data_IF_463722482543
#
_entry.id   IF_463722482543
#
_cell.length_a   1.000
_cell.length_b   1.000
_cell.length_c   1.000
_cell.angle_alpha   90.00
_cell.angle_beta   90.00
_cell.angle_gamma   90.00
#
_symmetry.space_group_name_H-M   'P 1'
#
loop_
_entity.id
_entity.type
_entity.pdbx_description
1 polymer ?
#
# COMPACT_ATOMS: atom_id res chain seq x y z
N UNK A 1 15.74 -16.26 -2.80
CA UNK A 1 16.03 -14.72 -2.39
C UNK A 1 14.48 -14.78 -2.34
N UNK A 2 14.00 -13.95 -0.83
CA UNK A 2 13.30 -13.52 -0.80
C UNK A 2 12.52 -12.20 -1.92
N UNK A 3 11.75 -11.71 -3.00
CA UNK A 3 11.34 -10.38 -3.38
C UNK A 3 11.10 -9.36 -2.60
N UNK A 4 11.97 -8.33 -2.91
CA UNK A 4 11.64 -7.13 -2.17
C UNK A 4 9.94 -6.93 -1.39
N UNK A 5 9.19 -7.12 -2.61
CA UNK A 5 7.58 -7.61 -1.89
C UNK A 5 7.48 -8.01 -0.62
N UNK A 6 7.83 -9.51 -1.25
CA UNK A 6 7.67 -10.23 0.04
C UNK A 6 8.19 -10.12 1.53
N UNK A 7 9.56 -9.25 1.37
CA UNK A 7 9.76 -8.69 3.00
C UNK A 7 8.84 -7.58 3.37
N UNK A 8 8.81 -6.63 2.41
CA UNK A 8 7.23 -5.37 2.81
C UNK A 8 6.33 -6.30 3.21
N UNK A 9 5.58 -7.28 2.33
CA UNK A 9 4.41 -7.99 2.54
C UNK A 9 4.32 -8.94 4.31
N UNK A 10 5.54 -9.33 4.51
CA UNK A 10 5.74 -10.10 5.79
C UNK A 10 5.50 -9.69 7.13
N UNK A 11 5.93 -7.74 6.92
CA UNK A 11 5.74 -7.07 7.90
C UNK A 11 4.06 -6.48 7.69
N UNK A 12 3.68 -6.04 7.02
CA UNK A 12 2.28 -5.50 6.66
C UNK A 12 1.05 -6.86 6.63
N UNK A 13 0.72 -7.90 6.67
CA UNK A 13 0.30 -9.02 6.32
C UNK A 13 0.13 -9.15 8.10
N UNK A 14 0.98 -9.29 8.70
CA UNK A 14 0.68 -9.25 10.58
C UNK A 14 -0.22 -8.40 10.95
N UNK A 15 -0.67 -7.15 10.74
CA UNK A 15 -1.57 -6.36 10.89
C UNK A 15 -2.84 -6.48 10.20
N UNK A 16 -2.96 -7.28 9.00
CA UNK A 16 -4.68 -7.60 8.49
C UNK A 16 -5.00 -8.53 9.11
N UNK A 17 -6.02 -8.66 9.37
CA UNK A 17 -7.06 -9.94 10.17
C UNK A 17 -7.51 -10.65 9.48
N UNK A 18 -7.92 -11.73 9.44
CA UNK A 18 -8.62 -12.47 9.50
C UNK A 18 -10.01 -12.43 9.08
N UNK A 19 -10.99 -12.85 8.95
CA UNK A 19 -12.60 -12.72 8.01
C UNK A 19 -13.22 -12.09 9.62
N UNK A 20 -13.36 -10.67 8.76
CA UNK A 20 -14.39 -10.22 9.77
C UNK A 20 -15.39 -9.76 8.95
N UNK A 21 -16.89 -9.99 9.57
CA UNK A 21 -18.06 -9.52 9.03
C UNK A 21 -18.73 -8.49 10.33
N UNK A 22 -18.78 -7.13 10.11
CA UNK A 22 -19.62 -6.33 10.93
C UNK A 22 -20.55 -5.87 10.27
N UNK A 23 -21.47 -5.36 11.01
CA UNK A 23 -23.00 -5.06 10.06
C UNK A 23 -22.79 -3.52 10.12
N UNK A 24 -22.06 -2.87 10.79
CA UNK A 24 -21.69 -1.26 10.85
C UNK A 24 -20.51 -0.77 9.96
N UNK A 25 -19.35 -1.69 9.62
CA UNK A 25 -18.67 -1.65 8.52
C UNK A 25 -18.88 -1.36 7.03
N UNK A 26 -18.79 -0.27 6.52
CA UNK A 26 -18.65 0.54 5.65
C UNK A 26 -18.23 -0.34 4.54
N UNK A 27 -17.10 -1.37 4.41
CA UNK A 27 -16.25 -2.17 3.85
C UNK A 27 -17.08 -2.84 3.37
N UNK A 28 -17.67 -3.81 4.19
CA UNK A 28 -18.55 -4.91 4.21
C UNK A 28 -17.97 -5.87 4.81
N UNK A 29 -17.89 -7.44 4.31
CA UNK A 29 -16.82 -8.20 4.95
C UNK A 29 -15.50 -8.19 4.48
N UNK A 30 -14.59 -8.41 5.31
CA UNK A 30 -12.95 -8.44 5.62
C UNK A 30 -12.16 -9.37 5.66
N UNK A 31 -11.33 -10.32 4.59
CA UNK A 31 -10.18 -10.85 4.97
C UNK A 31 -9.17 -11.18 4.31
N UNK A 32 -8.11 -11.43 5.82
CA UNK A 32 -6.59 -11.07 4.96
C UNK A 32 -6.30 -9.59 4.40
N UNK A 33 -6.88 -8.07 5.10
CA UNK A 33 -6.80 -7.44 4.75
C UNK A 33 -7.38 -6.65 3.53
N UNK A 34 -8.49 -7.56 2.81
CA UNK A 34 -9.31 -7.72 1.32
C UNK A 34 -10.77 -7.21 2.02
N UNK A 35 -11.00 -6.18 1.87
CA UNK A 35 -12.45 -5.87 1.78
C UNK A 35 -13.67 -6.00 0.67
N UNK A 36 -14.33 -6.24 0.62
CA UNK A 36 -15.84 -6.50 -0.37
C UNK A 36 -15.92 -5.81 -1.20
N UNK A 37 -16.46 -4.20 -0.33
CA UNK A 37 -15.84 -2.73 -0.80
C UNK A 37 -14.48 -2.71 -2.11
N UNK A 38 -13.61 -3.14 -1.34
CA UNK A 38 -12.49 -2.57 -2.24
C UNK A 38 -12.32 -3.33 -3.80
N UNK A 39 -12.93 -5.24 -3.29
CA UNK A 39 -12.97 -6.08 -4.53
C UNK A 39 -13.61 -5.41 -5.78
N UNK A 40 -14.61 -5.17 -4.84
CA UNK A 40 -16.04 -4.56 -5.97
C UNK A 40 -15.46 -3.00 -6.91
N UNK A 41 -14.90 -2.45 -6.14
CA UNK A 41 -14.77 -0.77 -6.41
C UNK A 41 -13.56 -1.37 -7.97
N UNK A 42 -12.58 -2.46 -7.78
CA UNK A 42 -11.38 -2.98 -8.76
C UNK A 42 -12.31 -3.23 -9.60
N UNK A 43 -13.25 -4.31 -9.32
CA UNK A 43 -14.15 -5.03 -10.62
C UNK A 43 -14.73 -4.02 -11.37
N UNK A 44 -15.49 -3.18 -10.88
CA UNK A 44 -16.28 -1.74 -11.55
C UNK A 44 -15.10 -1.14 -12.23
N UNK A 45 -13.61 -0.90 -11.81
CA UNK A 45 -13.04 -0.20 -12.55
C UNK A 45 -12.52 -1.13 -13.53
N UNK A 46 -12.33 -2.36 -13.49
CA UNK A 46 -11.51 -3.40 -15.03
C UNK A 46 -12.37 -3.64 -15.81
N UNK A 47 -14.23 -3.72 -15.53
CA UNK A 47 -15.19 -3.59 -16.37
C UNK A 47 -15.20 -1.85 -17.01
N UNK A 48 -14.76 -1.17 -16.64
CA UNK A 48 -14.61 0.47 -17.51
C UNK A 48 -13.41 0.38 -18.19
N UNK A 49 -12.23 0.06 -17.45
CA UNK A 49 -11.24 -0.10 -18.46
C UNK A 49 -11.26 -0.82 -19.60
N UNK A 50 -11.88 -2.10 -19.78
CA UNK A 50 -12.24 -2.62 -20.48
C UNK A 50 -13.26 -2.19 -21.77
N UNK A 51 -14.42 -1.49 -21.30
CA UNK A 51 -15.69 -0.64 -22.04
C UNK A 51 -14.57 0.25 -23.30
N UNK A 52 -13.44 0.42 -21.97
CA UNK A 52 -12.46 1.56 -22.83
C UNK A 52 -11.59 1.59 -24.17
N UNK A 53 -11.27 0.49 -23.14
CA UNK A 53 -10.02 -0.07 -24.38
C UNK A 53 -10.44 -1.13 -25.68
N UNK A 54 -11.75 -1.52 -25.22
CA UNK A 54 -12.24 -2.49 -26.58
C UNK A 54 -13.82 -2.64 -26.53
N UNK A 55 -14.52 -1.33 -26.54
CA UNK A 55 -16.02 -0.82 -26.43
C UNK A 55 -16.90 -1.79 -26.39
N UNK A 56 -16.43 -2.83 -26.08
CA UNK A 56 -17.46 -4.12 -24.95
C UNK A 56 -16.59 -4.79 -24.30
N UNK A 57 -17.22 -5.54 -23.23
CA UNK A 57 -16.96 -6.48 -22.44
C UNK A 57 -17.85 -7.81 -22.42
N UNK A 58 -19.00 -7.98 -23.63
CA UNK A 58 -19.75 -8.81 -23.49
C UNK A 58 -18.62 -9.55 -24.48
N UNK A 59 -18.96 -10.85 -24.79
CA UNK A 59 -17.83 -11.80 -25.32
C UNK A 59 -16.32 -11.78 -25.41
N UNK A 60 -15.95 -10.95 -24.59
CA UNK A 60 -14.69 -11.30 -24.31
C UNK A 60 -13.57 -12.56 -24.54
N UNK A 61 -12.64 -12.66 -25.16
CA UNK A 61 -12.28 -14.11 -25.38
C UNK A 61 -11.26 -14.33 -24.11
N UNK A 62 -11.10 -13.58 -23.47
CA UNK A 62 -9.89 -13.67 -22.26
C UNK A 62 -11.05 -13.05 -20.67
N UNK A 63 -12.24 -14.08 -20.71
CA UNK A 63 -13.12 -13.50 -19.94
C UNK A 63 -12.91 -14.52 -18.71
N UNK A 64 -12.47 -15.66 -18.89
CA UNK A 64 -12.07 -16.88 -18.23
C UNK A 64 -10.61 -16.72 -18.12
N UNK A 65 -10.12 -15.69 -17.87
CA UNK A 65 -8.70 -16.05 -17.78
C UNK A 65 -8.03 -14.97 -16.90
N UNK A 66 -7.05 -15.04 -16.36
CA UNK A 66 -6.18 -14.28 -15.12
C UNK A 66 -5.54 -13.12 -16.13
N UNK A 67 -5.73 -12.80 -17.18
CA UNK A 67 -5.79 -11.75 -18.51
C UNK A 67 -6.79 -10.85 -17.95
N UNK A 68 -8.03 -11.21 -17.89
CA UNK A 68 -9.22 -10.45 -17.56
C UNK A 68 -9.03 -9.66 -16.17
N UNK A 69 -8.78 -8.31 -16.25
CA UNK A 69 -8.84 -7.25 -14.78
C UNK A 69 -9.86 -7.66 -13.64
N UNK A 70 -11.24 -8.49 -14.24
CA UNK A 70 -12.19 -8.48 -13.52
C UNK A 70 -12.29 -10.28 -13.02
N UNK A 71 -11.87 -10.94 -14.04
CA UNK A 71 -11.99 -12.43 -13.95
C UNK A 71 -10.95 -12.94 -12.59
N UNK A 72 -9.43 -11.80 -12.64
CA UNK A 72 -8.81 -12.05 -11.32
C UNK A 72 -9.05 -11.36 -10.31
N UNK A 73 -10.53 -11.17 -10.13
CA UNK A 73 -11.17 -10.54 -9.16
C UNK A 73 -12.26 -11.38 -8.44
N UNK A 74 -12.38 -12.39 -9.00
CA UNK A 74 -13.87 -13.44 -8.75
C UNK A 74 -12.75 -14.67 -8.01
N UNK A 75 -12.30 -14.66 -6.70
CA UNK A 75 -11.70 -15.40 -6.42
C UNK A 75 -11.93 -16.75 -5.85
N UNK A 76 -13.02 -16.88 -5.99
CA UNK A 76 -13.83 -18.02 -6.08
C UNK A 76 -14.43 -19.06 -6.93
N UNK A 77 -14.02 -17.94 -7.91
CA UNK A 77 -14.43 -18.52 -9.12
C UNK A 77 -15.53 -19.07 -9.60
N UNK A 78 -16.83 -18.48 -9.20
CA UNK A 78 -18.14 -18.70 -9.20
C UNK A 78 -19.09 -18.19 -10.35
N UNK A 79 -18.12 -16.92 -10.96
CA UNK A 79 -18.78 -16.16 -12.04
C UNK A 79 -19.36 -14.58 -11.37
N UNK A 80 -19.27 -14.30 -10.19
CA UNK A 80 -19.05 -12.86 -9.89
C UNK A 80 -18.21 -12.79 -9.20
N UNK A 81 -18.67 -11.61 -8.00
CA UNK A 81 -17.82 -10.49 -6.92
C UNK A 81 -18.60 -10.11 -5.95
N UNK A 82 -18.60 -10.95 -4.82
CA UNK A 82 -19.21 -10.49 -3.85
C UNK A 82 -18.69 -10.75 -2.77
N UNK A 83 -19.72 -11.63 -1.32
CA UNK A 83 -19.16 -11.48 -0.37
C UNK A 83 -18.52 -13.47 -0.01
N UNK A 84 -18.86 -14.48 -0.85
CA UNK A 84 -18.31 -15.49 -0.85
C UNK A 84 -17.34 -15.75 -1.54
N UNK A 85 -16.38 -14.68 -2.26
CA UNK A 85 -15.00 -14.21 -3.04
C UNK A 85 -14.26 -13.60 -1.57
N UNK A 86 -15.13 -13.66 -0.88
CA UNK A 86 -13.65 -12.74 0.47
C UNK A 86 -13.71 -13.94 1.75
N UNK A 87 -14.52 -14.62 1.54
CA UNK A 87 -14.47 -15.91 2.84
C UNK A 87 -13.74 -16.77 2.18
N UNK A 88 -13.25 -16.96 0.94
CA UNK A 88 -12.71 -18.30 0.31
C UNK A 88 -11.85 -17.62 -0.16
N UNK A 89 -11.02 -15.93 0.23
CA UNK A 89 -9.98 -15.57 -0.37
C UNK A 89 -8.31 -16.42 0.72
N UNK A 90 -7.92 -16.61 -0.05
CA UNK A 90 -6.83 -17.42 0.52
C UNK A 90 -5.94 -16.17 0.90
N UNK A 91 -4.81 -16.24 1.75
CA UNK A 91 -3.63 -15.51 1.91
C UNK A 91 -3.10 -15.65 0.74
N UNK A 92 -2.41 -16.20 -0.26
CA UNK A 92 -1.86 -16.19 -1.30
C UNK A 92 -2.77 -15.00 -2.39
N UNK A 93 -3.82 -15.36 -2.78
CA UNK A 93 -4.39 -14.57 -3.60
C UNK A 93 -4.60 -13.02 -3.18
N UNK A 94 -4.97 -12.93 -1.57
CA UNK A 94 -4.71 -11.62 -0.98
C UNK A 94 -3.36 -10.91 -1.51
N UNK A 95 -2.21 -11.59 -1.30
CA UNK A 95 -0.28 -11.14 -1.19
C UNK A 95 -0.50 -10.08 -2.77
N UNK A 96 -1.70 -11.89 -3.70
CA UNK A 96 -1.39 -10.99 -5.31
C UNK A 96 -2.35 -9.59 -5.76
N UNK A 97 -3.51 -9.28 -4.89
CA UNK A 97 -3.98 -8.08 -5.00
C UNK A 97 -3.10 -7.20 -4.52
N UNK A 98 -2.76 -7.27 -3.04
CA UNK A 98 -1.80 -6.21 -2.45
C UNK A 98 -0.72 -5.87 -3.47
N UNK A 99 0.31 -7.14 -3.91
CA UNK A 99 0.75 -7.08 -5.20
C UNK A 99 0.64 -5.60 -6.68
N UNK A 100 -0.21 -6.38 -6.72
CA UNK A 100 -0.27 -5.71 -8.18
C UNK A 100 -1.29 -4.31 -7.76
N UNK A 101 -2.12 -4.16 -6.89
CA UNK A 101 -3.00 -2.98 -6.75
C UNK A 101 -1.99 -1.66 -5.78
N UNK A 102 -1.38 -2.40 -4.76
CA UNK A 102 -0.28 -1.12 -4.21
C UNK A 102 0.89 -1.61 -4.51
N UNK A 103 1.67 -2.57 -4.39
CA UNK A 103 3.07 -2.90 -4.71
C UNK A 103 3.63 -2.02 -5.93
N UNK A 104 3.12 -2.67 -7.21
CA UNK A 104 2.90 -2.40 -8.83
C UNK A 104 2.74 -1.20 -8.96
N UNK A 105 1.62 -0.89 -8.55
CA UNK A 105 1.00 0.68 -9.00
C UNK A 105 1.72 1.88 -8.25
N UNK A 106 2.37 1.59 -7.52
CA UNK A 106 3.38 2.85 -6.73
C UNK A 106 4.59 2.61 -7.10
N UNK A 107 5.20 1.92 -7.85
CA UNK A 107 6.20 1.40 -8.32
C UNK A 107 7.02 0.82 -7.11
N UNK A 108 6.75 0.36 -6.33
CA UNK A 108 7.28 0.07 -5.22
C UNK A 108 9.27 -0.28 -5.63
N UNK A 109 8.88 -1.49 -6.57
CA UNK A 109 9.66 -2.05 -6.90
C UNK A 109 11.25 -1.29 -7.61
N UNK A 110 10.79 -0.32 -8.29
CA UNK A 110 11.93 0.60 -8.32
C UNK A 110 12.10 1.83 -7.36
N UNK A 111 11.91 1.36 -5.66
CA UNK A 111 12.32 2.03 -4.96
C UNK A 111 13.49 1.69 -4.08
N UNK A 112 14.80 2.35 -3.43
CA UNK A 112 15.38 1.74 -2.26
C UNK A 112 14.01 0.94 -1.45
N UNK A 113 14.85 -0.16 -0.84
CA UNK A 113 14.24 -1.22 -0.41
C UNK A 113 13.38 -0.44 1.22
N UNK A 114 14.38 0.13 1.99
CA UNK A 114 13.63 1.07 3.51
C UNK A 114 12.31 1.97 2.78
N UNK A 115 12.33 2.22 1.61
CA UNK A 115 11.44 3.39 1.46
C UNK A 115 10.07 3.01 0.51
N UNK A 116 10.41 1.78 -0.15
CA UNK A 116 9.55 0.72 -0.64
C UNK A 116 8.63 0.46 0.55
N UNK A 117 9.43 -0.41 1.44
CA UNK A 117 8.51 -0.93 2.70
C UNK A 117 7.46 -0.26 3.57
N UNK A 118 8.19 1.20 3.51
CA UNK A 118 7.50 2.45 4.37
C UNK A 118 6.25 2.80 3.46
N UNK A 119 6.44 3.23 2.33
CA UNK A 119 5.82 3.57 1.07
C UNK A 119 4.76 2.08 1.32
N UNK A 120 4.82 0.66 0.77
CA UNK A 120 4.25 0.06 1.00
C UNK A 120 3.01 -0.01 1.83
N UNK A 121 3.42 -0.31 3.32
CA UNK A 121 2.92 -0.66 4.76
C UNK A 121 1.95 0.97 5.15
N UNK A 122 2.15 2.00 4.60
CA UNK A 122 1.49 3.77 4.31
C UNK A 122 0.13 3.28 3.29
N UNK A 123 0.51 3.06 2.15
CA UNK A 123 -0.36 2.99 1.39
C UNK A 123 -1.52 1.89 1.55
N UNK A 124 -1.51 1.07 2.22
CA UNK A 124 -2.26 -0.18 3.00
C UNK A 124 -3.30 0.54 3.76
N UNK A 125 -1.90 0.98 4.84
CA UNK A 125 -2.74 1.83 6.23
C UNK A 125 -3.59 2.75 5.82
N UNK A 126 -3.87 3.71 5.20
CA UNK A 126 -4.10 5.00 5.36
C UNK A 126 -4.00 5.63 3.78
N UNK A 127 -4.21 4.52 2.94
CA UNK A 127 -4.34 5.33 1.59
C UNK A 127 -3.08 5.27 0.60
N UNK A 128 -3.29 5.45 -0.90
CA UNK A 128 -1.68 5.86 -1.57
C UNK A 128 -1.36 7.42 -1.53
N UNK A 129 -2.25 8.39 -1.55
CA UNK A 129 -2.07 9.20 -1.97
C UNK A 129 -1.17 9.71 -0.92
N UNK A 130 -2.02 9.73 0.38
CA UNK A 130 -1.18 9.82 1.43
C UNK A 130 0.05 9.53 1.66
N UNK A 131 0.15 7.90 1.50
CA UNK A 131 1.69 7.61 2.28
C UNK A 131 2.34 8.32 0.90
N UNK A 132 2.09 8.44 -0.07
CA UNK A 132 3.11 9.50 -1.12
C UNK A 132 3.69 10.59 -0.72
N UNK A 133 3.03 11.55 -0.32
CA UNK A 133 3.24 12.60 -0.15
C UNK A 133 3.82 12.64 1.36
N UNK A 134 3.32 11.97 2.60
CA UNK A 134 4.61 11.53 3.18
C UNK A 134 5.68 11.26 3.31
N UNK A 135 5.91 10.62 1.76
CA UNK A 135 7.57 9.98 1.81
C UNK A 135 7.99 10.66 0.83
N UNK A 136 7.41 11.89 0.07
CA UNK A 136 8.20 12.91 -0.54
C UNK A 136 8.01 14.01 0.27
N UNK A 137 7.80 14.43 1.62
CA UNK A 137 7.53 15.35 2.63
C UNK A 137 9.05 14.69 3.18
N UNK A 138 8.76 13.74 3.62
CA UNK A 138 10.47 12.94 4.43
C UNK A 138 11.50 13.11 3.77
N UNK A 139 11.66 13.10 2.02
CA UNK A 139 12.57 12.62 1.36
C UNK A 139 12.91 14.48 1.32
N UNK A 140 12.21 15.12 0.92
CA UNK A 140 12.40 16.55 1.11
C UNK A 140 13.17 17.40 2.22
N UNK A 141 12.60 17.07 3.36
CA UNK A 141 13.08 17.57 4.28
C UNK A 141 14.71 16.94 4.43
N UNK A 142 15.09 15.39 4.55
CA UNK A 142 15.86 14.57 4.22
C UNK A 142 17.28 15.15 3.00
N UNK A 143 16.65 15.78 1.81
CA UNK A 143 17.27 15.99 0.97
C UNK A 143 17.75 17.64 1.68
N UNK A 144 17.15 18.04 2.13
CA UNK A 144 17.41 19.69 1.99
C UNK A 144 18.43 19.81 3.23
N UNK A 145 18.21 18.68 4.11
CA UNK A 145 18.92 19.44 5.48
C UNK A 145 20.75 18.43 5.11
N UNK A 146 21.21 17.55 4.02
CA UNK A 146 21.75 15.93 4.13
C UNK A 146 22.41 16.38 2.65
N UNK A 147 22.06 16.75 1.41
CA UNK A 147 22.66 16.32 -0.16
C UNK A 147 23.14 17.78 0.04
N UNK A 148 24.32 17.91 -0.70
CA UNK A 148 25.15 18.80 -1.42
C UNK A 148 24.10 19.69 -2.53
N UNK A 149 23.80 18.91 -3.37
CA UNK A 149 23.10 19.55 -4.43
C UNK A 149 21.38 18.73 -4.76
N UNK A 150 20.49 20.22 -3.57
CA UNK A 150 19.10 19.29 -3.49
C UNK A 150 18.19 20.43 -4.79
N UNK A 151 17.46 19.65 -4.96
CA UNK A 151 16.49 20.35 -5.35
C UNK A 151 14.83 19.28 -4.85
N UNK A 152 13.98 20.76 -4.92
CA UNK A 152 12.75 20.35 -3.68
C UNK A 152 11.94 19.20 -4.82
N UNK A 153 11.45 18.30 -5.04
CA UNK A 153 10.07 17.55 -5.50
C UNK A 153 8.88 18.48 -5.02
N UNK A 154 7.46 18.11 -5.73
CA UNK A 154 6.16 18.21 -5.25
C UNK A 154 5.96 17.22 -4.39
N UNK A 155 5.19 17.86 -3.18
CA UNK A 155 4.60 16.72 -2.45
C UNK A 155 2.85 16.65 -2.93
N UNK A 156 2.82 16.13 -3.84
CA UNK A 156 1.43 16.07 -4.33
C UNK A 156 0.78 14.73 -4.33
N UNK A 157 1.36 13.77 -3.22
CA UNK A 157 0.98 12.11 -3.78
C UNK A 157 1.59 11.52 -4.92
N UNK A 158 2.14 11.74 -5.78
CA UNK A 158 2.02 11.25 -7.06
C UNK A 158 3.31 10.49 -6.72
N UNK A 159 3.50 9.10 -7.31
CA UNK A 159 4.63 8.54 -7.53
C UNK A 159 4.98 8.66 -9.15
N UNK A 160 5.40 10.15 -9.10
CA UNK A 160 6.15 10.49 -10.95
C UNK A 160 7.93 9.69 -10.57
N UNK A 161 8.79 10.46 -11.87
CA UNK A 161 10.19 10.44 -12.04
C UNK A 161 11.04 10.60 -10.85
N UNK A 162 10.80 12.06 -10.70
CA UNK A 162 11.23 13.09 -9.79
C UNK A 162 11.36 12.27 -8.45
N UNK A 163 10.09 12.39 -8.16
CA UNK A 163 10.13 11.24 -6.93
C UNK A 163 11.33 9.75 -6.37
N UNK A 164 11.10 9.38 -7.65
CA UNK A 164 12.21 7.84 -7.99
C UNK A 164 13.79 8.84 -7.76
N UNK A 165 14.01 9.73 -8.52
CA UNK A 165 14.98 10.54 -8.30
C UNK A 165 15.92 10.74 -6.76
N UNK A 166 14.65 11.60 -6.64
CA UNK A 166 15.30 11.80 -4.86
C UNK A 166 15.44 10.69 -4.26
N UNK A 167 14.58 9.74 -4.34
CA UNK A 167 14.97 8.44 -3.69
C UNK A 167 16.05 7.89 -3.89
N UNK A 168 16.72 8.01 -5.47
CA UNK A 168 17.70 7.22 -5.49
C UNK A 168 19.16 8.15 -5.32
N UNK A 169 19.15 9.25 -4.81
CA UNK A 169 19.92 10.33 -4.42
C UNK A 169 19.86 10.02 -2.87
N UNK A 170 19.26 9.99 -2.07
CA UNK A 170 19.09 9.15 -0.85
C UNK A 170 19.60 8.55 -0.72
N UNK A 171 19.57 7.39 -1.49
CA UNK A 171 20.23 6.23 -1.09
C UNK A 171 21.49 6.16 -1.33
N UNK A 172 22.24 6.44 -2.65
CA UNK A 172 23.21 7.01 -2.71
C UNK A 172 24.07 7.45 -2.34
N UNK A 173 23.45 8.53 -1.38
CA UNK A 173 24.41 8.82 -0.02
C UNK A 173 23.77 8.17 1.65
N UNK A 174 23.28 6.92 0.99
CA UNK A 174 23.15 6.27 2.56
C UNK A 174 22.20 6.80 3.55
N UNK A 175 21.24 7.78 2.84
CA UNK A 175 19.97 8.44 3.78
C UNK A 175 18.65 7.92 3.57
N UNK A 176 18.58 7.06 2.68
CA UNK A 176 17.06 6.03 2.35
C UNK A 176 16.18 5.90 4.05
N UNK A 177 17.35 4.77 4.52
CA UNK A 177 16.79 4.88 5.88
C UNK A 177 16.62 5.73 7.01
N UNK A 178 16.96 6.76 7.02
CA UNK A 178 16.84 8.15 7.74
C UNK A 178 15.36 8.56 7.19
N UNK A 179 15.27 8.80 5.73
CA UNK A 179 14.28 9.58 4.88
C UNK A 179 13.02 8.85 5.42
N UNK A 180 13.34 7.01 5.24
CA UNK A 180 11.92 6.27 5.54
C UNK A 180 11.53 6.37 7.36
N UNK A 181 12.29 6.56 8.13
CA UNK A 181 12.39 6.47 9.62
C UNK A 181 11.47 8.02 9.72
N UNK A 182 11.70 9.19 8.75
CA UNK A 182 10.93 10.24 9.05
C UNK A 182 9.71 10.25 8.39
N UNK A 183 9.33 9.66 7.65
CA UNK A 183 7.95 9.45 6.74
C UNK A 183 7.56 8.51 7.83
N UNK A 184 7.63 7.89 8.82
CA UNK A 184 7.13 7.08 10.14
C UNK A 184 6.64 8.12 11.37
N UNK A 185 7.41 9.03 11.39
CA UNK A 185 7.40 10.25 12.39
C UNK A 185 6.16 10.96 12.08
N UNK A 186 6.11 11.62 10.64
CA UNK A 186 5.30 12.37 10.03
C UNK A 186 3.71 11.61 10.27
N UNK A 187 4.03 10.05 9.40
CA UNK A 187 2.76 9.10 9.84
C UNK A 187 2.17 9.14 11.33
N UNK A 188 2.94 9.33 12.45
CA UNK A 188 2.57 9.02 13.50
C UNK A 188 1.70 10.68 14.22
N UNK A 189 2.01 11.88 13.65
CA UNK A 189 1.91 13.11 13.83
C UNK A 189 0.28 12.91 13.03
N UNK A 190 0.46 12.54 11.58
CA UNK A 190 -0.86 12.24 11.49
C UNK A 190 -2.31 11.82 12.11
N UNK A 191 -1.65 10.38 12.76
CA UNK A 191 -2.40 9.63 13.07
C UNK A 191 -2.90 10.60 14.66
N UNK A 192 -2.30 11.23 15.67
CA UNK A 192 -2.34 12.06 16.65
C UNK A 192 -3.41 12.86 15.78
N UNK A 193 -3.24 14.06 15.03
CA UNK A 193 -3.95 14.74 14.60
C UNK A 193 -5.42 14.32 14.14
N UNK A 194 -5.57 13.05 13.33
CA UNK A 194 -6.93 12.57 13.26
C UNK A 194 -7.51 11.75 14.45
N UNK A 195 -7.12 11.38 15.52
CA UNK A 195 -7.47 11.37 16.51
C UNK A 195 -8.17 12.91 17.60
N UNK A 196 -7.31 13.29 17.84
CA UNK A 196 -7.95 14.96 17.85
C UNK A 196 -9.17 15.47 17.14
N UNK A 197 -8.80 15.32 15.72
CA UNK A 197 -10.54 15.82 14.98
C UNK A 197 -11.32 15.20 14.92
N UNK A 198 -11.01 13.91 14.61
CA UNK A 198 -12.44 12.54 15.08
C UNK A 198 -12.35 12.11 16.09
N UNK A 199 -12.95 12.38 17.62
CA UNK A 199 -13.02 11.78 18.68
C UNK A 199 -13.50 10.03 18.60
N UNK A 200 -14.46 9.86 17.41
CA UNK A 200 -14.68 8.27 17.67
C UNK A 200 -13.61 7.39 16.73
N UNK A 201 -12.35 8.62 16.15
CA UNK A 201 -11.40 7.51 15.91
C UNK A 201 -10.45 7.44 16.93
N UNK A 202 -10.39 7.46 18.21
CA UNK A 202 -9.63 8.04 19.48
C UNK A 202 -8.96 6.69 19.77
N UNK A 203 -9.76 5.68 19.58
CA UNK A 203 -9.65 4.61 20.30
C UNK A 203 -8.48 3.41 19.13
N UNK A 204 -8.53 3.96 18.05
CA UNK A 204 -7.70 3.25 17.29
C UNK A 204 -6.11 3.38 17.33
N UNK A 205 -6.15 4.87 17.55
CA UNK A 205 -4.83 5.57 18.08
C UNK A 205 -3.37 4.70 18.53
N UNK A 206 -3.84 4.03 19.63
CA UNK A 206 -2.97 2.87 19.82
C UNK A 206 -2.57 2.04 19.20
N UNK A 207 -3.05 1.50 18.67
CA UNK A 207 -3.23 0.43 17.94
C UNK A 207 -1.84 0.59 16.29
N UNK A 208 -2.82 1.96 15.60
CA UNK A 208 -1.84 2.86 14.65
C UNK A 208 -0.82 3.27 14.93
N UNK A 209 0.00 3.62 16.24
CA UNK A 209 1.20 4.01 16.79
C UNK A 209 1.79 3.00 17.16
N UNK A 210 1.68 1.76 17.27
CA UNK A 210 2.06 0.30 17.52
C UNK A 210 2.58 -0.11 15.92
N UNK A 211 1.88 0.02 15.27
CA UNK A 211 1.96 -0.49 13.85
C UNK A 211 3.43 0.37 13.52
N UNK A 212 3.37 1.82 13.35
CA UNK A 212 3.91 2.84 13.12
C UNK A 212 5.79 2.15 13.40
N UNK A 213 5.92 2.36 15.06
CA UNK A 213 6.53 1.79 16.13
C UNK A 213 7.32 0.50 15.39
N UNK A 214 6.49 -0.12 15.44
CA UNK A 214 6.87 -2.10 15.13
C UNK A 214 7.49 -1.94 13.38
N UNK A 215 7.31 -0.78 12.45
CA UNK A 215 7.83 -0.60 11.29
C UNK A 215 8.79 -0.20 11.28
N UNK A 216 9.52 1.24 12.35
CA UNK A 216 10.52 1.69 12.29
C UNK A 216 11.68 0.77 13.05
N UNK A 217 11.16 -0.58 14.08
CA UNK A 217 11.85 -1.52 14.51
C UNK A 217 11.89 -2.30 12.99
N UNK A 218 11.29 -2.72 12.29
CA UNK A 218 11.61 -3.67 11.25
C UNK A 218 12.80 -2.56 10.19
N UNK A 219 12.46 -1.79 10.21
CA UNK A 219 13.40 -1.03 8.95
C UNK A 219 14.81 -1.11 9.66
N UNK A 220 15.14 -0.78 10.76
CA UNK A 220 16.38 -0.89 11.83
C UNK A 220 16.86 -2.06 11.90
N UNK A 221 15.97 -3.87 12.02
CA UNK A 221 16.68 -4.61 11.67
C UNK A 221 17.01 -5.07 9.96
N UNK A 222 16.30 -4.51 8.64
CA UNK A 222 17.02 -4.68 7.76
C UNK A 222 17.70 -3.85 7.48
N UNK A 223 18.30 -2.71 7.88
CA UNK A 223 19.58 -1.57 7.98
C UNK A 223 20.87 -2.68 8.20
N UNK A 224 20.15 -3.52 9.47
CA UNK A 224 21.56 -4.43 10.30
C UNK A 224 21.44 -5.51 9.52
N UNK A 225 20.91 -5.61 8.16
CA UNK A 225 21.09 -6.67 7.41
C UNK A 225 20.60 -8.24 8.13
N UNK A 226 19.54 -7.82 8.99
CA UNK A 226 19.19 -8.99 10.57
C UNK A 226 17.76 -9.77 9.99
N UNK A 227 16.84 -9.08 9.14
CA UNK A 227 15.62 -9.61 8.56
C UNK A 227 15.63 -10.33 7.14
#
# INVERSE_FOLDING_TARGET
MSDAFQLAHAFTARWEGGLSDHPSDPGGITNHGVSLRWVQDLARQAREECRRLLRSCDGCRERATTRCGWHSLDLDTDGDVDADDIRACTKAQAAALFRTHFWDKLSCKALPLPLAVALYDGAVNMGPARAVRQLQQAMNTTGEAQLDHYSPIAEDGIMGPRTRELAEALAGAHLDFYAARLSLRLRETFYRDLAARRPSMKAFLPGWRNRARALAQYLAELERGAA
#
